data_IF_430241083998
#
_entry.id   IF_430241083998
#
_cell.length_a   1.000
_cell.length_b   1.000
_cell.length_c   1.000
_cell.angle_alpha   90.00
_cell.angle_beta   90.00
_cell.angle_gamma   90.00
#
_symmetry.space_group_name_H-M   'P 1'
#
loop_
_entity.id
_entity.type
_entity.pdbx_description
1 polymer ?
#
# COMPACT_ATOMS: atom_id res chain seq x y z
N UNK A 1 -7.96 -59.03 -4.92
CA UNK A 1 -8.96 -57.58 -5.37
C UNK A 1 -8.66 -56.52 -4.68
N UNK A 2 -7.67 -55.67 -5.73
CA UNK A 2 -7.46 -54.48 -4.92
C UNK A 2 -8.18 -53.12 -4.83
N UNK A 3 -9.32 -53.02 -3.97
CA UNK A 3 -9.67 -51.27 -4.07
C UNK A 3 -8.75 -50.34 -4.29
N UNK A 4 -8.55 -50.07 -4.78
CA UNK A 4 -7.97 -48.56 -5.09
C UNK A 4 -8.44 -47.33 -4.50
N UNK A 5 -7.59 -46.91 -3.13
CA UNK A 5 -8.45 -45.94 -2.69
C UNK A 5 -8.31 -44.71 -3.61
N UNK A 6 -8.77 -43.73 -3.91
CA UNK A 6 -8.54 -42.21 -4.63
C UNK A 6 -7.74 -41.43 -3.98
N UNK A 7 -6.95 -40.43 -4.84
CA UNK A 7 -5.85 -40.00 -4.04
C UNK A 7 -6.38 -38.69 -3.57
N UNK A 8 -6.55 -38.80 -2.48
CA UNK A 8 -6.52 -37.55 -1.46
C UNK A 8 -6.13 -36.82 -2.23
N UNK A 9 -6.58 -35.55 -2.35
CA UNK A 9 -6.49 -34.29 -3.05
C UNK A 9 -5.51 -33.17 -1.81
N UNK A 10 -4.24 -33.01 -2.33
CA UNK A 10 -3.36 -32.39 -1.61
C UNK A 10 -4.18 -30.71 -0.50
N UNK A 11 -3.68 -30.35 0.67
CA UNK A 11 -4.51 -29.61 1.19
C UNK A 11 -3.78 -28.22 0.40
N UNK A 12 -5.54 -27.54 0.44
CA UNK A 12 -5.55 -26.08 -0.15
C UNK A 12 -5.15 -25.38 0.85
N UNK A 13 -3.25 -25.01 0.81
CA UNK A 13 -2.89 -24.38 2.24
C UNK A 13 -3.62 -22.92 1.49
N UNK A 14 -3.95 -22.34 2.89
CA UNK A 14 -4.36 -20.99 3.44
C UNK A 14 -3.36 -19.84 3.21
N UNK A 15 -2.70 -19.69 1.84
CA UNK A 15 -2.43 -18.22 1.56
C UNK A 15 -2.60 -16.83 2.39
N UNK A 16 -3.39 -16.51 3.58
CA UNK A 16 -3.06 -15.48 4.38
C UNK A 16 -2.88 -15.92 5.80
N UNK A 17 -1.37 -16.18 6.64
CA UNK A 17 -1.60 -16.10 8.25
C UNK A 17 -2.51 -14.56 8.63
N UNK A 18 -3.89 -15.16 8.61
CA UNK A 18 -4.75 -13.96 9.58
C UNK A 18 -4.63 -14.37 10.86
N UNK A 19 -4.62 -13.70 12.01
CA UNK A 19 -4.09 -13.65 13.32
C UNK A 19 -4.94 -15.04 13.52
N UNK A 20 -4.19 -15.85 14.28
CA UNK A 20 -4.34 -17.24 14.87
C UNK A 20 -5.47 -17.18 15.78
N UNK A 21 -5.80 -15.65 16.47
CA UNK A 21 -7.32 -15.63 17.37
C UNK A 21 -8.25 -15.39 16.70
N UNK A 22 -7.99 -15.32 15.22
CA UNK A 22 -9.54 -14.84 14.34
C UNK A 22 -10.29 -16.53 14.51
N UNK A 23 -11.64 -15.92 14.90
CA UNK A 23 -12.70 -17.11 15.20
C UNK A 23 -12.69 -17.69 14.32
N UNK A 24 -12.57 -17.47 12.57
CA UNK A 24 -12.64 -18.37 11.66
C UNK A 24 -11.22 -18.32 10.60
N UNK A 25 -10.92 -19.27 10.31
CA UNK A 25 -9.92 -20.00 8.95
C UNK A 25 -9.86 -20.81 8.76
N UNK A 26 -8.90 -20.92 7.82
CA UNK A 26 -9.37 -22.52 6.63
C UNK A 26 -9.45 -24.05 7.30
N UNK A 27 -8.67 -23.59 8.29
CA UNK A 27 -8.62 -25.12 8.88
C UNK A 27 -9.83 -25.49 9.97
N UNK A 28 -10.94 -24.12 10.28
CA UNK A 28 -12.08 -24.52 11.02
C UNK A 28 -13.81 -23.66 9.74
N UNK A 29 -13.15 -24.05 8.46
CA UNK A 29 -14.37 -23.17 7.71
C UNK A 29 -14.26 -23.90 6.48
N UNK A 30 -16.05 -23.99 5.99
CA UNK A 30 -16.62 -24.92 4.79
C UNK A 30 -16.93 -24.05 4.00
N UNK A 31 -17.33 -24.43 3.04
CA UNK A 31 -18.09 -24.10 1.45
C UNK A 31 -19.98 -24.19 1.94
N UNK A 32 -20.17 -23.52 1.81
CA UNK A 32 -21.92 -23.67 1.87
C UNK A 32 -22.22 -24.12 0.76
N UNK A 33 -22.07 -23.74 -0.43
CA UNK A 33 -22.25 -24.63 -1.90
C UNK A 33 -21.19 -25.11 -2.74
N UNK A 34 -21.20 -26.12 -3.66
CA UNK A 34 -20.46 -26.22 -4.58
C UNK A 34 -19.97 -25.20 -5.61
N UNK A 35 -19.25 -24.24 -5.12
CA UNK A 35 -18.65 -23.21 -6.07
C UNK A 35 -18.68 -21.66 -5.41
N UNK A 36 -19.10 -21.89 -4.01
CA UNK A 36 -19.11 -20.94 -3.58
C UNK A 36 -17.99 -19.89 -2.71
N UNK A 37 -17.34 -18.51 -2.96
CA UNK A 37 -16.86 -18.20 -2.71
C UNK A 37 -16.91 -17.63 -1.06
N UNK A 38 -17.59 -18.07 -0.19
CA UNK A 38 -18.11 -17.70 0.78
C UNK A 38 -18.16 -19.15 2.00
N UNK A 39 -16.74 -18.84 2.86
CA UNK A 39 -16.87 -19.89 3.77
C UNK A 39 -17.40 -19.38 4.63
N UNK A 40 -17.98 -20.30 5.45
CA UNK A 40 -19.20 -20.31 6.74
C UNK A 40 -17.40 -21.09 8.02
N UNK A 41 -17.86 -20.78 9.06
CA UNK A 41 -17.46 -21.83 10.00
C UNK A 41 -17.53 -23.70 9.84
N UNK A 42 -16.93 -24.19 9.92
CA UNK A 42 -16.74 -25.47 10.01
C UNK A 42 -17.42 -26.06 11.69
N UNK A 43 -18.01 -25.39 12.13
CA UNK A 43 -18.35 -25.90 13.28
C UNK A 43 -19.69 -26.63 13.63
N UNK A 44 -19.72 -28.19 14.31
CA UNK A 44 -21.07 -28.95 13.96
C UNK A 44 -22.03 -27.85 14.19
N UNK A 45 -23.12 -28.31 13.60
CA UNK A 45 -24.42 -27.49 13.52
C UNK A 45 -25.01 -27.40 15.11
N UNK A 46 -25.15 -26.81 15.29
CA UNK A 46 -25.86 -26.57 16.60
C UNK A 46 -26.91 -27.78 16.45
N UNK A 47 -26.97 -28.69 17.73
CA UNK A 47 -27.90 -30.21 17.87
C UNK A 47 -29.35 -29.74 18.20
N UNK A 48 -29.43 -28.22 18.58
CA UNK A 48 -30.82 -27.73 18.74
C UNK A 48 -30.78 -26.36 17.63
N UNK A 49 -31.90 -25.91 17.44
CA UNK A 49 -32.48 -24.71 16.86
C UNK A 49 -32.57 -23.67 18.03
N UNK A 50 -32.60 -22.58 18.40
CA UNK A 50 -33.10 -21.47 19.06
C UNK A 50 -34.55 -21.41 18.52
N UNK A 51 -35.36 -21.52 18.94
CA UNK A 51 -37.22 -21.14 18.79
C UNK A 51 -37.18 -19.48 18.24
N UNK A 52 -36.34 -18.97 19.01
CA UNK A 52 -35.73 -17.62 18.63
C UNK A 52 -35.19 -17.01 17.91
N UNK A 53 -35.04 -16.08 17.48
CA UNK A 53 -34.09 -15.17 16.83
C UNK A 53 -33.99 -13.75 17.34
N UNK A 54 -32.65 -13.86 18.46
CA UNK A 54 -32.01 -12.75 18.89
C UNK A 54 -31.88 -12.26 17.85
N UNK A 55 -31.69 -11.10 17.87
CA UNK A 55 -30.91 -10.54 16.53
C UNK A 55 -29.15 -9.92 17.54
N UNK A 56 -28.44 -9.80 17.28
CA UNK A 56 -26.96 -9.23 17.66
C UNK A 56 -27.26 -7.90 17.58
N UNK A 57 -27.64 -7.14 18.42
CA UNK A 57 -28.17 -6.01 18.99
C UNK A 57 -26.67 -5.18 18.91
N UNK A 58 -26.27 -4.61 17.49
CA UNK A 58 -24.90 -3.65 17.53
C UNK A 58 -25.61 -2.27 18.08
N UNK A 59 -25.08 -1.66 19.26
CA UNK A 59 -25.51 -0.19 19.81
C UNK A 59 -24.77 0.44 18.48
N UNK A 60 -25.40 1.21 18.24
CA UNK A 60 -25.16 2.70 17.31
C UNK A 60 -24.43 3.22 18.26
N UNK A 61 -22.61 3.18 17.56
CA UNK A 61 -21.80 4.28 18.08
C UNK A 61 -21.30 5.04 16.52
N UNK A 62 -21.05 6.25 17.01
CA UNK A 62 -20.58 7.58 16.34
C UNK A 62 -18.84 6.76 16.06
N UNK A 63 -18.36 7.19 14.94
CA UNK A 63 -16.64 7.47 14.86
C UNK A 63 -16.56 9.00 16.60
N UNK A 64 -15.57 8.20 16.80
CA UNK A 64 -14.77 9.35 17.68
C UNK A 64 -13.90 9.79 17.89
N UNK A 65 -13.23 10.93 16.97
CA UNK A 65 -11.70 11.58 16.78
C UNK A 65 -11.30 11.58 18.25
N UNK A 66 -10.12 11.20 18.55
CA UNK A 66 -9.41 11.60 19.65
C UNK A 66 -8.72 13.11 19.17
N UNK A 67 -8.50 13.43 20.36
CA UNK A 67 -8.04 14.67 20.71
C UNK A 67 -6.24 14.63 19.48
N UNK A 68 -6.27 15.53 18.87
CA UNK A 68 -5.83 15.65 17.53
C UNK A 68 -4.25 16.66 17.51
N UNK A 69 -3.34 16.25 17.00
CA UNK A 69 -1.91 17.21 17.78
C UNK A 69 -2.14 18.48 16.65
N UNK A 70 -1.63 19.56 18.30
CA UNK A 70 -2.36 20.95 18.06
C UNK A 70 -1.58 21.74 16.30
N UNK A 71 -0.67 21.18 15.59
CA UNK A 71 -0.74 21.95 14.61
C UNK A 71 -0.78 20.92 13.04
N UNK A 72 -1.45 21.35 12.17
CA UNK A 72 -1.21 20.48 10.58
C UNK A 72 0.09 19.74 10.77
N UNK A 73 1.13 20.16 10.98
CA UNK A 73 2.57 19.33 11.01
C UNK A 73 2.93 18.48 12.01
N UNK A 74 2.40 18.58 13.02
CA UNK A 74 2.84 17.82 13.89
C UNK A 74 1.32 16.16 13.78
N UNK A 75 -0.07 16.46 13.14
CA UNK A 75 -0.45 15.79 12.60
C UNK A 75 -0.03 15.09 11.39
N UNK A 76 0.60 15.82 10.49
CA UNK A 76 1.44 15.01 9.13
C UNK A 76 2.68 14.25 9.58
N UNK A 77 3.37 14.96 10.59
CA UNK A 77 4.58 13.58 11.58
C UNK A 77 3.90 12.69 12.14
N UNK A 78 2.70 12.79 12.48
CA UNK A 78 1.86 11.36 13.05
C UNK A 78 1.90 10.30 12.27
N UNK A 79 1.25 10.62 10.84
CA UNK A 79 1.40 9.69 10.07
C UNK A 79 3.08 9.16 9.21
N UNK A 80 3.42 10.09 8.99
CA UNK A 80 4.92 10.43 8.89
C UNK A 80 6.21 11.10 10.05
N UNK A 81 6.36 10.35 10.87
CA UNK A 81 6.86 10.15 11.76
C UNK A 81 8.75 10.56 11.60
N UNK A 82 9.74 11.80 12.52
CA UNK A 82 10.68 11.80 12.31
C UNK A 82 11.56 10.53 11.67
N UNK A 83 11.42 9.58 12.81
CA UNK A 83 12.23 8.16 13.02
C UNK A 83 11.90 7.53 11.61
N UNK A 84 10.51 7.08 11.23
CA UNK A 84 10.18 7.17 9.64
C UNK A 84 11.38 7.69 8.21
N UNK A 85 10.90 8.93 8.50
CA UNK A 85 11.87 9.70 7.97
C UNK A 85 13.47 9.76 7.77
N UNK A 86 14.03 9.85 9.30
CA UNK A 86 15.32 9.25 9.07
C UNK A 86 16.01 7.57 8.57
N UNK A 87 15.02 6.80 8.40
CA UNK A 87 15.39 5.44 7.98
C UNK A 87 14.94 5.85 6.63
N UNK A 88 14.24 6.42 5.62
CA UNK A 88 14.11 6.70 4.51
C UNK A 88 15.69 7.72 3.48
N UNK A 89 15.97 8.44 4.57
CA UNK A 89 17.27 9.05 4.58
C UNK A 89 18.20 8.00 4.50
N UNK A 90 18.57 7.34 5.39
CA UNK A 90 19.80 6.57 5.52
C UNK A 90 20.20 5.61 4.13
N UNK A 91 18.26 4.93 3.65
CA UNK A 91 18.23 4.18 2.85
C UNK A 91 18.48 4.55 1.23
N UNK A 92 18.10 5.54 1.35
CA UNK A 92 17.98 6.86 -0.24
C UNK A 92 19.20 6.75 -0.34
N UNK A 93 20.53 7.16 0.90
CA UNK A 93 21.76 7.86 0.79
C UNK A 93 22.59 6.27 0.64
N UNK A 94 22.37 5.72 0.64
CA UNK A 94 23.05 4.08 1.35
C UNK A 94 22.62 3.66 -0.37
N UNK A 95 21.75 3.62 -1.09
CA UNK A 95 21.24 2.86 -2.34
C UNK A 95 22.04 4.00 -3.72
N UNK A 96 22.06 5.49 -3.20
CA UNK A 96 22.76 6.15 -4.36
C UNK A 96 24.27 5.58 -4.25
N UNK A 97 24.55 5.27 -2.97
CA UNK A 97 25.98 5.47 -2.75
C UNK A 97 26.72 4.34 -3.50
N UNK A 98 25.80 2.82 -3.07
CA UNK A 98 25.99 1.70 -4.04
C UNK A 98 26.05 2.22 -5.68
N UNK A 99 24.75 2.52 -6.06
CA UNK A 99 24.89 3.05 -7.91
C UNK A 99 26.21 3.47 -7.79
N UNK A 100 26.85 4.30 -7.55
CA UNK A 100 27.89 5.59 -7.39
C UNK A 100 29.12 4.34 -7.78
N UNK A 101 29.29 3.98 -6.47
CA UNK A 101 30.29 2.58 -6.55
C UNK A 101 30.24 1.58 -7.37
N UNK A 102 29.00 1.32 -7.95
CA UNK A 102 29.40 0.45 -9.53
C UNK A 102 28.96 0.93 -10.44
N UNK A 103 29.09 2.24 -10.87
CA UNK A 103 29.33 3.32 -11.87
C UNK A 103 27.89 3.12 -12.97
N UNK A 104 26.44 2.84 -12.36
CA UNK A 104 25.28 2.82 -12.75
C UNK A 104 24.62 3.97 -12.39
N UNK A 105 23.56 4.13 -12.89
CA UNK A 105 22.37 5.09 -12.77
C UNK A 105 21.28 4.76 -11.60
N UNK A 106 20.78 3.42 -12.20
CA UNK A 106 19.88 3.07 -11.82
C UNK A 106 19.81 1.56 -11.35
N UNK A 107 18.90 0.92 -11.16
CA UNK A 107 18.74 -0.98 -10.74
C UNK A 107 18.72 -1.16 -12.16
N UNK A 108 18.83 -0.92 -13.31
CA UNK A 108 18.41 -1.63 -14.58
C UNK A 108 19.96 -1.21 -15.09
N UNK A 109 21.25 -0.80 -14.01
CA UNK A 109 22.12 -1.05 -14.90
C UNK A 109 22.57 -0.44 -15.93
N UNK A 110 22.11 0.90 -15.87
CA UNK A 110 22.55 1.84 -17.16
C UNK A 110 23.82 2.86 -16.60
N UNK A 111 24.19 2.23 -17.48
CA UNK A 111 26.16 3.31 -17.32
C UNK A 111 25.85 4.51 -16.83
N UNK A 112 26.96 4.50 -15.51
CA UNK A 112 27.26 6.27 -15.38
C UNK A 112 28.08 7.00 -16.20
N UNK A 113 27.53 8.34 -16.87
CA UNK A 113 28.26 8.73 -17.64
C UNK A 113 28.56 10.09 -17.01
N UNK A 114 29.85 10.71 -17.55
CA UNK A 114 30.54 12.25 -17.10
C UNK A 114 28.89 13.41 -16.96
N UNK A 115 27.88 12.95 -17.84
CA UNK A 115 26.46 13.95 -17.71
C UNK A 115 25.52 13.26 -17.21
N UNK A 116 25.79 12.16 -16.31
CA UNK A 116 24.47 12.01 -15.56
C UNK A 116 24.50 12.23 -13.94
N UNK A 117 23.08 13.06 -13.94
CA UNK A 117 22.68 13.77 -12.67
C UNK A 117 22.92 13.19 -11.44
N UNK A 118 23.15 11.85 -11.45
CA UNK A 118 24.03 11.04 -10.57
C UNK A 118 24.68 12.14 -9.66
N UNK A 119 25.94 12.51 -11.04
CA UNK A 119 27.58 12.72 -10.51
C UNK A 119 27.31 14.37 -9.42
N UNK A 120 26.08 14.77 -9.36
CA UNK A 120 25.67 16.03 -8.77
C UNK A 120 25.57 15.16 -7.25
N UNK A 121 25.10 14.13 -7.00
CA UNK A 121 24.61 13.82 -5.85
C UNK A 121 25.28 14.07 -4.40
N UNK A 122 24.25 14.86 -3.51
CA UNK A 122 24.91 15.39 -2.50
C UNK A 122 24.13 14.56 -1.10
N UNK A 123 24.22 14.08 0.03
CA UNK A 123 23.64 13.56 0.85
C UNK A 123 22.20 14.00 1.06
N UNK A 124 20.90 13.45 1.08
CA UNK A 124 19.72 14.07 1.48
C UNK A 124 19.62 14.08 3.11
N UNK A 125 18.93 14.59 3.74
CA UNK A 125 18.54 14.87 4.63
C UNK A 125 17.25 14.81 5.15
N UNK A 126 16.83 14.64 6.75
CA UNK A 126 15.28 14.78 7.07
C UNK A 126 14.66 15.81 6.49
N UNK A 127 15.17 16.89 6.61
CA UNK A 127 14.73 18.37 6.14
C UNK A 127 14.11 18.04 4.89
N UNK A 128 15.12 17.80 4.12
CA UNK A 128 15.23 17.97 2.53
C UNK A 128 14.16 16.49 2.06
N UNK A 129 14.16 15.36 2.66
CA UNK A 129 12.75 14.50 2.69
C UNK A 129 11.37 15.29 3.29
N UNK A 130 11.07 15.89 4.24
CA UNK A 130 9.78 16.71 4.43
C UNK A 130 9.59 17.79 2.88
N UNK A 131 10.58 18.52 2.83
CA UNK A 131 10.55 19.35 1.84
C UNK A 131 9.87 18.89 0.23
N UNK A 132 10.54 17.73 0.09
CA UNK A 132 10.35 16.95 -1.24
C UNK A 132 8.83 16.45 -0.96
N UNK A 133 8.34 15.63 0.00
CA UNK A 133 7.35 15.23 0.56
C UNK A 133 6.25 16.55 0.58
N UNK A 134 6.69 17.94 0.96
CA UNK A 134 6.21 19.18 0.76
C UNK A 134 5.32 19.28 -0.61
N UNK A 135 6.62 19.20 -1.35
CA UNK A 135 6.06 19.48 -2.79
C UNK A 135 5.24 18.52 -3.47
N UNK A 136 5.54 17.22 -3.08
CA UNK A 136 4.66 16.09 -3.57
C UNK A 136 3.06 16.44 -3.38
N UNK A 137 2.80 17.28 -1.90
CA UNK A 137 1.55 17.06 -1.73
C UNK A 137 0.94 18.61 -2.53
N UNK A 138 1.51 19.58 -2.76
CA UNK A 138 1.56 20.73 -3.48
C UNK A 138 1.42 20.35 -4.76
N UNK A 139 1.79 19.14 -5.80
CA UNK A 139 1.63 19.13 -6.39
C UNK A 139 0.19 18.33 -6.99
N UNK A 140 -0.28 17.55 -5.66
CA UNK A 140 -1.26 16.80 -6.01
C UNK A 140 -2.81 17.96 -5.83
N UNK A 141 -2.38 18.99 -5.29
CA UNK A 141 -3.26 19.79 -5.16
C UNK A 141 -3.52 21.18 -6.10
N UNK A 142 -2.60 21.73 -6.87
CA UNK A 142 -2.31 22.30 -8.02
C UNK A 142 -1.45 21.58 -9.09
N UNK A 143 -2.20 21.43 -9.99
CA UNK A 143 -1.85 20.47 -11.12
C UNK A 143 -1.51 21.00 -12.60
N UNK A 144 -0.10 21.05 -12.45
CA UNK A 144 0.53 21.57 -13.71
C UNK A 144 0.91 20.73 -14.77
N UNK A 145 0.84 20.94 -16.07
CA UNK A 145 0.99 20.00 -17.25
C UNK A 145 2.21 18.42 -17.47
N UNK A 146 3.32 19.23 -16.68
CA UNK A 146 4.59 18.40 -16.33
C UNK A 146 5.01 19.03 -15.36
N UNK A 147 5.50 17.85 -14.53
CA UNK A 147 6.52 18.35 -13.47
C UNK A 147 7.40 19.41 -13.47
N UNK A 148 8.27 19.66 -14.68
CA UNK A 148 9.00 21.07 -14.87
C UNK A 148 8.66 22.15 -15.07
N UNK A 149 6.80 22.67 -15.32
CA UNK A 149 6.28 23.78 -15.12
C UNK A 149 5.95 24.51 -14.02
N UNK A 150 6.13 23.53 -13.05
CA UNK A 150 6.22 24.43 -11.62
C UNK A 150 7.47 24.92 -11.48
N UNK A 151 8.81 24.35 -12.03
CA UNK A 151 9.90 25.63 -11.75
C UNK A 151 10.43 26.52 -13.20
N UNK A 152 9.19 26.40 -13.92
CA UNK A 152 9.27 27.77 -14.80
C UNK A 152 8.93 29.17 -14.61
N UNK A 153 9.69 30.07 -15.31
CA UNK A 153 9.73 31.53 -14.45
C UNK A 153 8.44 32.26 -15.80
N UNK A 154 7.13 33.11 -15.98
CA UNK A 154 7.10 33.92 -16.67
C UNK A 154 7.63 34.49 -17.41
N UNK A 155 7.34 34.82 -18.94
CA UNK A 155 7.54 34.94 -19.68
C UNK A 155 6.99 36.50 -20.02
N UNK A 156 7.00 37.20 -21.02
CA UNK A 156 6.40 38.22 -22.10
C UNK A 156 5.41 37.79 -22.57
N UNK A 157 5.37 36.74 -23.24
CA UNK A 157 4.86 36.02 -24.10
C UNK A 157 3.78 34.60 -23.55
N UNK A 158 4.29 34.35 -22.56
CA UNK A 158 4.09 33.31 -21.55
C UNK A 158 4.17 33.36 -20.28
N UNK A 159 2.86 33.48 -19.66
CA UNK A 159 2.57 33.94 -18.22
C UNK A 159 2.09 32.52 -17.43
N UNK A 160 2.61 32.58 -16.53
CA UNK A 160 2.54 30.97 -15.75
C UNK A 160 2.56 31.33 -14.45
N UNK A 161 1.63 30.47 -13.74
CA UNK A 161 1.73 30.74 -12.16
C UNK A 161 2.89 30.45 -11.33
N UNK A 162 2.35 31.50 -10.46
CA UNK A 162 4.04 31.63 -9.32
C UNK A 162 3.78 30.16 -7.95
N UNK A 163 4.81 29.41 -8.10
CA UNK A 163 4.89 28.44 -7.26
C UNK A 163 5.68 28.48 -6.34
N UNK A 164 5.22 28.87 -5.04
CA UNK A 164 5.87 29.35 -3.89
C UNK A 164 7.17 28.27 -3.26
N UNK A 165 7.01 26.63 -3.57
CA UNK A 165 7.27 25.76 -3.43
C UNK A 165 9.08 25.81 -3.67
N UNK A 166 8.85 26.44 -4.97
CA UNK A 166 10.34 26.46 -5.80
C UNK A 166 11.45 27.18 -5.06
N UNK A 167 11.30 27.63 -3.94
CA UNK A 167 12.00 28.51 -3.23
C UNK A 167 13.34 27.07 -2.27
N UNK A 168 12.53 26.58 -1.69
CA UNK A 168 12.74 25.05 -1.35
C UNK A 168 13.93 24.38 -1.77
N UNK A 169 13.23 23.78 -3.13
CA UNK A 169 14.02 22.57 -3.76
C UNK A 169 14.44 23.06 -5.43
N UNK A 170 15.99 22.50 -5.99
CA UNK A 170 15.71 23.15 -7.34
C UNK A 170 15.24 21.97 -8.16
N UNK A 171 14.41 22.37 -9.29
CA UNK A 171 14.14 21.44 -10.02
C UNK A 171 15.29 19.73 -10.51
N UNK A 172 16.55 20.06 -10.27
CA UNK A 172 17.73 19.45 -10.22
C UNK A 172 17.46 18.34 -9.19
N UNK A 173 17.22 19.10 -8.11
CA UNK A 173 17.52 18.56 -6.73
C UNK A 173 16.28 17.98 -6.70
N UNK A 174 14.69 18.08 -7.07
CA UNK A 174 13.91 17.34 -7.42
C UNK A 174 13.86 16.37 -7.82
N UNK A 175 14.33 16.33 -8.90
CA UNK A 175 14.47 15.45 -10.02
C UNK A 175 15.34 14.47 -9.39
N UNK A 176 16.59 14.24 -8.69
CA UNK A 176 17.49 13.66 -8.58
C UNK A 176 16.43 12.72 -7.38
N UNK A 177 16.03 13.32 -6.15
CA UNK A 177 15.62 12.99 -5.22
C UNK A 177 14.40 12.12 -5.21
N UNK A 178 12.87 12.44 -6.50
CA UNK A 178 12.41 11.96 -7.07
C UNK A 178 12.49 10.29 -7.84
N UNK A 179 13.61 10.15 -8.17
CA UNK A 179 14.15 9.08 -8.66
C UNK A 179 14.55 8.15 -7.93
N UNK A 180 15.64 8.36 -7.20
CA UNK A 180 16.39 7.45 -6.11
C UNK A 180 15.49 7.64 -4.47
N UNK A 181 14.98 8.25 -4.05
CA UNK A 181 14.08 8.42 -2.70
C UNK A 181 13.83 6.63 -2.46
N UNK A 182 14.23 5.85 -1.21
CA UNK A 182 13.91 4.75 -0.99
C UNK A 182 13.02 4.50 0.34
N UNK A 183 12.25 4.30 0.98
CA UNK A 183 11.27 3.90 1.91
C UNK A 183 11.98 2.62 2.34
N UNK A 184 12.44 1.74 2.20
CA UNK A 184 12.69 0.69 2.72
C UNK A 184 14.58 0.34 2.32
N UNK A 185 14.90 -0.81 2.78
CA UNK A 185 16.53 -0.90 2.96
C UNK A 185 16.62 -2.09 1.70
N UNK A 186 17.82 -1.14 0.91
CA UNK A 186 18.12 -1.88 -0.32
C UNK A 186 18.77 -3.30 -0.60
N UNK A 187 19.43 -3.58 0.79
CA UNK A 187 20.02 -5.04 0.72
C UNK A 187 19.01 -5.93 1.64
N UNK A 188 18.07 -5.43 2.34
CA UNK A 188 17.38 -6.44 3.15
C UNK A 188 16.40 -6.47 2.79
N UNK A 189 15.75 -7.63 2.04
CA UNK A 189 14.48 -7.39 1.09
C UNK A 189 14.23 -8.40 2.57
N UNK A 190 12.55 -8.39 2.79
CA UNK A 190 12.10 -9.19 3.42
C UNK A 190 11.90 -9.62 4.84
N UNK A 191 12.36 -8.68 5.64
CA UNK A 191 12.75 -9.00 7.10
C UNK A 191 11.13 -9.23 7.62
N UNK A 192 10.22 -10.16 8.23
CA UNK A 192 9.00 -10.32 8.44
C UNK A 192 8.10 -10.46 7.48
N UNK A 193 8.50 -10.05 6.32
CA UNK A 193 6.90 -10.28 5.43
C UNK A 193 6.72 -11.14 3.86
N UNK A 194 7.80 -12.21 4.51
CA UNK A 194 8.11 -13.27 3.24
C UNK A 194 7.10 -13.83 2.61
N UNK A 195 5.60 -13.64 3.59
CA UNK A 195 4.31 -14.29 2.45
C UNK A 195 3.91 -12.73 1.85
N UNK A 196 4.10 -11.89 1.67
CA UNK A 196 3.98 -10.45 1.08
C UNK A 196 5.05 -10.83 -0.65
N UNK A 197 4.15 -10.16 -1.62
CA UNK A 197 5.37 -9.99 -2.86
C UNK A 197 6.32 -8.49 -2.38
N UNK A 198 7.72 -8.87 -3.30
CA UNK A 198 8.55 -7.99 -2.71
C UNK A 198 8.06 -6.43 -2.84
N UNK A 199 6.93 -6.10 -3.46
CA UNK A 199 6.65 -4.26 -4.27
C UNK A 199 6.04 -4.24 -2.85
N UNK A 200 5.23 -5.00 -1.87
CA UNK A 200 4.39 -4.97 -1.03
C UNK A 200 5.16 -5.13 0.02
N UNK A 201 6.19 -5.93 0.22
CA UNK A 201 7.14 -5.70 1.45
C UNK A 201 8.18 -4.27 1.40
N UNK A 202 8.38 -3.69 0.46
CA UNK A 202 8.94 -2.49 0.43
C UNK A 202 8.42 -1.24 1.00
N UNK A 203 6.78 -1.63 1.11
CA UNK A 203 6.34 -0.64 1.56
C UNK A 203 5.28 -1.26 3.39
N UNK A 204 5.89 -1.99 3.27
CA UNK A 204 4.54 -2.71 4.64
C UNK A 204 4.85 -2.29 5.76
N UNK A 205 6.07 -2.33 6.48
CA UNK A 205 6.35 -0.93 7.45
C UNK A 205 5.62 0.48 7.74
N UNK A 206 5.98 0.89 6.55
CA UNK A 206 4.93 2.44 6.40
C UNK A 206 3.62 2.46 6.71
N UNK A 207 3.14 1.10 5.74
CA UNK A 207 1.41 1.03 5.45
C UNK A 207 0.87 0.10 6.81
N UNK A 208 1.45 0.04 7.78
CA UNK A 208 1.42 -0.67 9.35
C UNK A 208 1.54 0.69 10.29
N UNK A 209 2.01 1.51 9.70
CA UNK A 209 2.30 2.54 10.76
C UNK A 209 1.47 3.67 10.52
N UNK A 210 0.81 3.87 8.56
CA UNK A 210 -0.23 4.61 8.57
C UNK A 210 -1.70 4.10 8.58
N UNK A 211 -1.52 2.77 8.93
CA UNK A 211 -2.92 2.08 9.81
C UNK A 211 -3.09 2.56 11.17
N UNK A 212 -1.99 1.81 11.85
CA UNK A 212 -1.95 2.13 13.55
C UNK A 212 -2.17 3.68 13.69
N UNK A 213 -1.33 4.30 13.28
CA UNK A 213 -1.86 6.10 13.28
C UNK A 213 -3.12 6.51 13.40
N UNK A 214 -4.00 5.97 12.42
CA UNK A 214 -5.18 6.49 12.31
C UNK A 214 -6.13 5.75 13.11
N UNK A 215 -5.56 4.28 13.97
CA UNK A 215 -6.52 3.45 14.78
C UNK A 215 -6.49 4.27 16.49
N UNK A 216 -4.96 4.81 16.16
CA UNK A 216 -4.63 5.83 17.45
C UNK A 216 -5.68 7.04 17.44
N UNK A 217 -5.65 7.67 16.59
CA UNK A 217 -6.75 9.04 16.45
C UNK A 217 -7.98 8.96 16.02
N UNK A 218 -8.72 7.82 16.08
CA UNK A 218 -10.01 7.18 15.54
C UNK A 218 -10.99 6.12 16.78
N UNK A 219 -11.35 6.29 17.39
CA UNK A 219 -12.01 4.97 17.75
C UNK A 219 -13.49 4.73 16.84
N UNK A 220 -13.92 3.36 16.17
CA UNK A 220 -14.25 2.74 15.30
C UNK A 220 -15.68 2.88 15.98
N UNK A 221 -16.78 3.71 14.71
CA UNK A 221 -18.11 3.27 15.40
C UNK A 221 -18.87 2.40 14.65
N UNK A 222 -20.18 1.95 14.65
CA UNK A 222 -20.75 0.70 14.65
C UNK A 222 -20.87 0.13 12.60
N UNK A 223 -20.49 1.70 12.13
CA UNK A 223 -20.53 1.67 10.49
C UNK A 223 -19.66 1.60 10.20
N UNK A 224 -19.05 0.27 9.40
CA UNK A 224 -17.86 0.51 8.30
C UNK A 224 -18.41 0.17 6.94
N UNK A 225 -17.71 0.67 6.22
CA UNK A 225 -17.74 0.36 4.59
C UNK A 225 -16.28 -0.61 4.39
N UNK A 226 -16.83 -2.16 3.72
CA UNK A 226 -15.35 -2.76 3.16
C UNK A 226 -15.31 -2.27 2.13
N UNK A 227 -14.66 -2.24 1.36
CA UNK A 227 -14.76 -2.07 -0.47
C UNK A 227 -13.37 -1.98 -0.87
N UNK A 228 -13.18 -2.10 -2.47
CA UNK A 228 -11.78 -2.53 -3.59
C UNK A 228 -11.49 -0.78 -3.46
N UNK A 229 -10.72 -0.79 -3.33
CA UNK A 229 -9.58 0.81 -3.64
C UNK A 229 -8.60 0.14 -4.94
N UNK A 230 -8.05 1.04 -5.93
CA UNK A 230 -7.45 0.88 -6.98
C UNK A 230 -6.26 2.05 -6.91
N UNK A 231 -4.94 1.86 -6.70
CA UNK A 231 -4.16 2.57 -6.72
C UNK A 231 -3.76 2.98 -8.28
N UNK A 232 -3.85 3.92 -8.96
CA UNK A 232 -2.96 3.41 -10.37
C UNK A 232 -1.92 3.57 -10.59
N UNK A 233 -1.07 2.84 -11.48
CA UNK A 233 0.11 2.24 -11.95
C UNK A 233 -0.16 1.43 -12.71
N UNK A 234 0.78 1.58 -13.82
CA UNK A 234 0.79 1.22 -15.48
C UNK A 234 2.11 0.55 -15.36
N UNK A 235 3.04 0.33 -14.89
CA UNK A 235 4.49 -0.11 -14.93
C UNK A 235 4.48 -1.33 -14.85
N UNK A 236 5.44 -1.90 -15.19
CA UNK A 236 5.62 -3.71 -15.32
C UNK A 236 5.68 -4.11 -13.60
N UNK A 237 4.84 -4.92 -13.25
CA UNK A 237 4.43 -5.57 -11.92
C UNK A 237 3.65 -6.59 -12.12
N UNK A 238 3.87 -7.74 -11.85
CA UNK A 238 2.75 -9.16 -11.44
C UNK A 238 1.76 -8.68 -10.77
N UNK A 239 2.03 -7.86 -9.60
CA UNK A 239 0.91 -7.76 -8.81
C UNK A 239 -0.19 -6.25 -9.21
N UNK A 240 0.00 -5.74 -10.74
CA UNK A 240 -0.92 -5.01 -11.17
C UNK A 240 -2.02 -5.57 -11.16
N UNK A 241 -2.87 -5.27 -11.37
CA UNK A 241 -4.36 -5.53 -11.62
C UNK A 241 -5.20 -4.77 -12.87
N UNK A 242 -5.64 -5.21 -14.02
CA UNK A 242 -6.75 -4.54 -14.49
C UNK A 242 -7.79 -5.02 -14.29
N UNK A 243 -8.74 -3.69 -14.20
CA UNK A 243 -10.42 -3.98 -13.76
C UNK A 243 -11.12 -3.28 -15.04
N UNK A 244 -11.81 -4.09 -16.14
CA UNK A 244 -12.28 -3.18 -17.39
C UNK A 244 -13.68 -2.71 -16.30
N UNK A 245 -13.72 -0.81 -16.89
CA UNK A 245 -14.66 0.14 -17.00
C UNK A 245 -14.93 0.83 -15.46
N UNK A 246 -13.55 0.75 -14.58
CA UNK A 246 -13.43 1.22 -13.29
C UNK A 246 -13.07 2.46 -14.18
N UNK A 247 -13.05 3.52 -12.93
CA UNK A 247 -12.00 5.13 -13.47
C UNK A 247 -10.73 4.91 -13.78
N UNK A 248 -10.04 4.47 -13.10
CA UNK A 248 -8.74 4.10 -12.64
C UNK A 248 -8.71 2.02 -13.11
N UNK A 249 -8.64 2.12 -14.12
CA UNK A 249 -8.77 0.55 -14.78
C UNK A 249 -7.50 -0.60 -14.61
N UNK A 250 -6.27 -0.06 -14.37
CA UNK A 250 -4.95 -0.60 -13.88
C UNK A 250 -4.45 0.06 -12.79
N UNK A 251 -4.19 -0.69 -12.32
CA UNK A 251 -3.30 -0.78 -11.03
C UNK A 251 -3.05 -1.83 -9.99
N UNK A 252 -2.47 -1.07 -8.46
CA UNK A 252 -2.51 -1.96 -7.34
C UNK A 252 -4.04 -2.24 -6.84
N UNK A 253 -4.29 -3.03 -6.59
CA UNK A 253 -5.89 -3.38 -5.68
C UNK A 253 -5.35 -3.08 -4.24
N UNK A 254 -6.26 -2.85 -3.67
CA UNK A 254 -6.31 -2.58 -2.15
C UNK A 254 -8.09 -3.11 -1.71
N UNK A 255 -7.85 -4.11 -0.41
CA UNK A 255 -9.22 -3.99 0.50
C UNK A 255 -8.92 -3.03 1.42
N UNK A 256 -10.12 -2.03 1.36
CA UNK A 256 -10.00 -1.15 2.74
C UNK A 256 -11.21 -1.36 3.47
N UNK A 257 -11.00 -0.86 4.77
CA UNK A 257 -12.04 -0.91 5.76
C UNK A 257 -11.96 0.97 5.63
N UNK A 258 -13.01 1.45 6.38
CA UNK A 258 -13.36 2.97 6.16
C UNK A 258 -14.43 2.92 6.90
N UNK A 259 -14.04 4.35 7.51
CA UNK A 259 -15.60 5.17 7.94
C UNK A 259 -15.41 6.48 7.88
N UNK A 260 -16.64 6.87 7.53
CA UNK A 260 -16.94 8.28 6.85
C UNK A 260 -15.77 9.13 5.98
N UNK A 261 -15.11 8.55 5.43
CA UNK A 261 -14.17 8.57 4.09
C UNK A 261 -12.85 8.58 4.59
N UNK A 262 -12.79 8.13 6.37
CA UNK A 262 -11.23 7.84 6.89
C UNK A 262 -10.91 6.37 6.90
N UNK A 263 -10.14 5.95 5.97
CA UNK A 263 -9.07 4.58 6.22
C UNK A 263 -8.69 4.02 7.52
N UNK A 264 -9.47 3.00 7.80
CA UNK A 264 -8.94 2.59 9.16
C UNK A 264 -8.26 1.81 8.74
N UNK A 265 -8.22 0.12 8.12
CA UNK A 265 -7.14 -0.58 7.94
C UNK A 265 -7.13 -0.77 6.29
N UNK A 266 -6.37 -1.72 5.90
CA UNK A 266 -6.46 -1.85 4.39
C UNK A 266 -5.46 -3.24 4.33
N UNK A 267 -5.66 -4.32 3.37
CA UNK A 267 -4.64 -5.36 2.76
C UNK A 267 -4.69 -5.30 1.27
N UNK A 268 -3.11 -5.69 0.37
CA UNK A 268 -2.90 -6.13 -0.28
C UNK A 268 -3.66 -6.90 -0.86
N UNK A 269 -4.19 -6.46 -2.12
CA UNK A 269 -4.75 -7.77 -3.35
C UNK A 269 -3.50 -8.07 -3.88
N UNK A 270 -3.65 -9.83 -3.73
CA UNK A 270 -2.54 -10.03 -4.49
C UNK A 270 -3.23 -10.39 -5.48
N UNK A 271 -3.02 -10.88 -7.03
CA UNK A 271 -3.77 -11.11 -8.04
C UNK A 271 -3.11 -12.67 -8.61
N UNK A 272 -3.89 -13.37 -8.97
CA UNK A 272 -4.19 -14.86 -9.51
C UNK A 272 -4.60 -16.06 -8.25
N UNK A 273 -5.17 -17.17 -9.15
CA UNK A 273 -6.29 -17.92 -9.00
C UNK A 273 -5.81 -18.58 -7.08
N UNK A 274 -4.26 -18.44 -7.02
CA UNK A 274 -4.40 -18.84 -5.43
C UNK A 274 -4.53 -17.90 -4.01
N UNK A 275 -5.22 -16.87 -4.68
CA UNK A 275 -5.32 -15.58 -3.76
C UNK A 275 -6.71 -15.00 -4.37
N UNK A 276 -7.48 -15.64 -4.80
CA UNK A 276 -8.71 -15.34 -5.12
C UNK A 276 -9.61 -15.56 -4.22
N UNK A 277 -10.90 -14.88 -4.56
CA UNK A 277 -12.21 -15.61 -3.19
C UNK A 277 -12.15 -16.96 -2.95
N UNK A 278 -12.49 -17.27 -2.15
CA UNK A 278 -12.42 -18.81 -1.26
C UNK A 278 -13.34 -19.32 -2.06
N UNK A 279 -13.40 -19.85 -2.91
CA UNK A 279 -13.68 -21.31 -3.36
C UNK A 279 -14.60 -20.65 -4.79
N UNK A 280 -14.32 -20.13 -5.18
CA UNK A 280 -14.36 -19.64 -6.79
C UNK A 280 -13.94 -20.93 -7.44
N UNK A 281 -14.70 -21.84 -7.95
CA UNK A 281 -14.30 -23.11 -8.57
C UNK A 281 -13.29 -22.39 -10.55
N UNK A 282 -12.15 -22.58 -10.67
CA UNK A 282 -11.66 -22.22 -11.92
C UNK A 282 -12.26 -23.05 -13.17
N UNK A 283 -12.51 -22.34 -13.99
CA UNK A 283 -12.98 -22.59 -15.54
C UNK A 283 -11.39 -23.78 -15.79
N UNK A 284 -11.91 -24.72 -16.17
CA UNK A 284 -10.92 -25.13 -17.07
C UNK A 284 -9.94 -24.63 -17.85
N UNK A 285 -8.67 -24.18 -17.89
CA UNK A 285 -8.24 -23.78 -19.49
C UNK A 285 -8.55 -24.61 -20.48
N UNK A 286 -9.35 -23.97 -21.60
CA UNK A 286 -9.42 -24.16 -23.00
C UNK A 286 -8.29 -24.27 -23.36
#
# INVERSE_FOLDING_TARGET
>A
MTSQSAPSSPPIEALNAYDDSSFINEDNSRQEHSGDSTRRPAFPAADDRGFNFHPFEVPRRELLVNELPQSPLSLFQHFIPISIVKEWVKYTNDWVTSLIQRGVVDSQEHEMTEKSRLNAWKLTTIAEMYILLGILIYMGVHNEITVEDYWKTSRLEDQRPEHSIIKFMTYDRFQILYRHVRVFDHTEFANGYENLPTVFQCVESWSQHLQHATTELCELGSHLAVDEAMIRYTGRNKQVTRIPNKPVDTGFKVWIAAQLGIFMRWIWHQPGARYGPVGVQKKPAS
#
